data_IF_371744284512
#
_entry.id   IF_371744284512
#
_cell.length_a   1.000
_cell.length_b   1.000
_cell.length_c   1.000
_cell.angle_alpha   90.00
_cell.angle_beta   90.00
_cell.angle_gamma   90.00
#
_symmetry.space_group_name_H-M   'P 1'
#
loop_
_entity.id
_entity.type
_entity.pdbx_description
1 polymer ?
#
# COMPACT_ATOMS: atom_id res chain seq x y z
N UNK A 1 2.55 7.77 -7.31
CA UNK A 1 2.36 6.74 -7.89
C UNK A 1 0.74 6.98 -7.40
N UNK A 2 -0.09 6.78 -8.71
CA UNK A 2 -1.80 6.99 -8.28
C UNK A 2 -2.14 6.06 -9.41
N UNK A 3 -1.74 4.57 -9.38
CA UNK A 3 -2.45 4.04 -10.03
C UNK A 3 -4.09 3.00 -9.75
N UNK A 4 -4.55 2.27 -10.99
CA UNK A 4 -5.63 2.00 -11.47
C UNK A 4 -5.68 0.65 -10.72
N UNK A 5 -6.41 -0.23 -9.52
CA UNK A 5 -6.36 -1.55 -9.51
C UNK A 5 -7.57 -1.61 -9.97
N UNK A 6 -7.36 -3.35 -10.78
CA UNK A 6 -8.67 -3.88 -11.52
C UNK A 6 -8.77 -5.40 -10.97
N UNK A 7 -10.05 -5.68 -11.36
CA UNK A 7 -10.73 -7.25 -10.65
C UNK A 7 -9.40 -8.30 -11.53
N UNK A 8 -8.55 -8.02 -12.63
CA UNK A 8 -8.24 -8.88 -13.14
C UNK A 8 -7.02 -8.06 -13.20
N UNK A 9 -5.95 -9.01 -14.34
CA UNK A 9 -4.71 -8.62 -15.10
C UNK A 9 -4.58 -8.01 -15.65
N UNK A 10 -6.02 -7.46 -17.49
CA UNK A 10 -6.46 -7.00 -17.90
C UNK A 10 -6.89 -5.69 -17.47
N UNK A 11 -5.93 -4.56 -18.23
CA UNK A 11 -6.93 -3.12 -17.44
C UNK A 11 -8.14 -2.67 -18.19
N UNK A 12 -8.70 -3.62 -19.03
CA UNK A 12 -10.08 -3.33 -19.07
C UNK A 12 -10.69 -4.08 -18.30
N UNK A 13 -10.36 -4.74 -17.71
CA UNK A 13 -11.52 -5.16 -16.32
C UNK A 13 -11.87 -4.35 -15.35
N UNK A 14 -12.72 -4.38 -14.82
CA UNK A 14 -13.36 -3.31 -13.74
C UNK A 14 -12.42 -2.73 -13.01
N UNK A 15 -12.65 -1.35 -12.52
CA UNK A 15 -11.88 -0.48 -12.01
C UNK A 15 -12.26 -0.92 -10.03
N UNK A 16 -11.26 -1.51 -8.71
CA UNK A 16 -12.12 -1.84 -7.87
C UNK A 16 -11.11 -0.95 -6.95
N UNK A 17 -10.49 -0.08 -7.50
CA UNK A 17 -9.95 0.95 -6.34
C UNK A 17 -8.32 2.08 -6.97
N UNK A 18 -7.52 2.33 -6.42
CA UNK A 18 -6.27 2.97 -6.78
C UNK A 18 -4.79 2.62 -6.01
N UNK A 19 -4.02 2.35 -6.06
CA UNK A 19 -2.90 1.94 -5.39
C UNK A 19 -2.49 3.50 -5.08
N UNK A 20 -2.14 4.28 -4.27
CA UNK A 20 -1.81 5.80 -3.97
C UNK A 20 -0.34 5.72 -3.03
N UNK A 21 0.45 6.36 -3.30
CA UNK A 21 1.93 6.20 -2.68
C UNK A 21 2.94 7.18 -3.22
N UNK A 22 4.27 6.37 -2.67
CA UNK A 22 5.37 6.66 -3.32
C UNK A 22 6.08 5.08 -3.25
N UNK A 23 7.23 5.56 -4.21
CA UNK A 23 8.57 3.99 -3.91
C UNK A 23 9.85 5.21 -4.13
N UNK A 24 10.70 4.37 -3.78
CA UNK A 24 12.22 4.70 -3.69
C UNK A 24 13.12 3.70 -3.78
N UNK A 25 14.09 3.95 -4.89
CA UNK A 25 15.04 3.21 -4.91
C UNK A 25 16.17 3.32 -3.75
N UNK A 26 16.13 1.95 -3.04
CA UNK A 26 16.64 1.63 -1.75
C UNK A 26 17.94 1.41 -1.55
N UNK A 27 18.57 0.17 -2.58
CA UNK A 27 19.62 -0.13 -2.95
C UNK A 27 20.48 0.70 -3.97
N UNK A 28 21.82 0.70 -4.13
CA UNK A 28 22.37 1.49 -5.19
C UNK A 28 22.73 0.41 -5.86
N UNK A 29 23.00 -0.98 -5.81
CA UNK A 29 23.54 -1.72 -6.84
C UNK A 29 22.08 -3.35 -6.88
N UNK A 30 21.23 -2.97 -6.43
CA UNK A 30 20.18 -4.01 -6.19
C UNK A 30 19.06 -2.85 -6.83
N UNK A 31 17.68 -3.73 -7.76
CA UNK A 31 16.65 -3.39 -7.97
C UNK A 31 15.78 -3.83 -7.16
N UNK A 32 15.67 -3.16 -5.98
CA UNK A 32 15.09 -2.71 -4.27
C UNK A 32 14.40 -1.61 -4.39
N UNK A 33 13.35 -1.55 -4.69
CA UNK A 33 12.24 -0.14 -4.13
C UNK A 33 11.90 -0.20 -2.44
N UNK A 34 11.99 0.75 -1.60
CA UNK A 34 10.85 1.18 -0.51
C UNK A 34 9.89 1.48 -1.18
N UNK A 35 8.81 0.58 -0.45
CA UNK A 35 7.34 1.29 -0.88
C UNK A 35 6.95 1.72 0.00
N UNK A 36 5.81 2.90 -0.09
CA UNK A 36 4.97 3.30 0.90
C UNK A 36 3.98 3.80 0.00
N UNK A 37 2.79 2.63 -0.05
CA UNK A 37 1.57 2.74 -0.80
C UNK A 37 0.54 2.50 0.24
N UNK A 38 -0.77 3.20 -0.32
CA UNK A 38 -1.94 2.86 0.71
C UNK A 38 -3.02 2.06 -1.05
N UNK A 39 -3.40 1.10 -0.68
CA UNK A 39 -4.85 0.44 -1.72
C UNK A 39 -5.56 0.96 -1.10
N UNK A 40 -6.28 2.10 -1.75
CA UNK A 40 -7.76 2.42 -1.81
C UNK A 40 -8.79 1.64 -2.36
N UNK A 41 -9.68 0.96 -1.54
CA UNK A 41 -10.71 0.39 -2.43
C UNK A 41 -11.83 1.48 -2.61
N UNK A 42 -12.72 0.73 -3.47
CA UNK A 42 -14.36 1.64 -3.86
C UNK A 42 -15.38 0.69 -4.40
N UNK A 43 -14.84 -0.34 -4.35
CA UNK A 43 -15.95 -1.75 -4.99
C UNK A 43 -16.59 -2.39 -3.66
N UNK A 44 -18.16 -2.26 -3.33
CA UNK A 44 -19.56 -3.07 -2.51
C UNK A 44 -18.84 -2.58 -0.71
N UNK A 45 -18.58 -3.69 -0.42
CA UNK A 45 -18.31 -4.10 0.89
C UNK A 45 -16.78 -3.34 1.45
N UNK A 46 -16.02 -3.02 0.67
CA UNK A 46 -15.05 -2.69 1.02
C UNK A 46 -14.64 -1.00 0.47
N UNK A 47 -16.07 -0.25 0.30
CA UNK A 47 -15.51 1.22 -0.62
C UNK A 47 -15.24 1.58 0.49
N UNK A 48 -13.88 2.56 0.57
CA UNK A 48 -14.18 3.53 1.78
C UNK A 48 -13.07 2.46 2.39
N UNK A 49 -12.77 1.74 2.23
CA UNK A 49 -11.58 0.67 3.02
C UNK A 49 -10.19 1.15 2.13
N UNK A 50 -9.43 0.82 3.33
CA UNK A 50 -8.05 0.29 2.50
C UNK A 50 -6.80 -0.10 3.30
N UNK A 51 -5.71 -0.34 2.72
CA UNK A 51 -4.70 -1.53 3.68
C UNK A 51 -3.30 -0.80 2.78
N UNK A 52 -2.73 -0.14 4.27
CA UNK A 52 -1.38 0.40 4.28
C UNK A 52 -0.04 -0.96 3.91
N UNK A 53 0.83 -0.38 3.00
CA UNK A 53 2.08 -1.30 2.70
C UNK A 53 2.79 -0.30 2.99
N UNK A 54 3.73 -0.66 3.62
CA UNK A 54 5.34 -0.14 4.01
C UNK A 54 6.28 -1.05 4.27
N UNK A 55 7.10 -1.15 2.94
CA UNK A 55 8.21 -2.15 3.44
C UNK A 55 9.34 -2.22 1.81
N UNK A 56 10.69 -3.42 1.95
CA UNK A 56 11.34 -3.66 0.70
C UNK A 56 10.38 -4.52 -0.51
N UNK A 57 10.87 -3.94 -1.38
CA UNK A 57 10.45 -4.66 -2.73
C UNK A 57 11.22 -5.10 -3.38
N UNK A 58 11.93 -6.19 -3.72
CA UNK A 58 13.08 -6.58 -4.63
C UNK A 58 12.38 -7.02 -5.69
N UNK A 59 12.04 -6.28 -6.74
CA UNK A 59 11.39 -6.18 -7.78
C UNK A 59 11.66 -7.49 -8.57
N UNK A 60 13.02 -8.27 -8.66
CA UNK A 60 13.42 -9.43 -9.65
C UNK A 60 13.76 -10.34 -8.81
N UNK A 61 12.74 -10.27 -7.63
CA UNK A 61 13.01 -11.80 -6.85
C UNK A 61 11.22 -12.25 -7.08
N UNK A 62 10.97 -13.56 -7.40
CA UNK A 62 9.96 -14.09 -7.58
C UNK A 62 9.22 -14.67 -5.78
N UNK A 63 7.81 -14.10 -5.63
CA UNK A 63 7.14 -15.06 -4.16
C UNK A 63 7.76 -13.39 -3.09
N UNK A 64 7.47 -11.92 -3.64
CA UNK A 64 7.78 -11.10 -2.81
C UNK A 64 6.67 -11.05 -1.85
N UNK A 65 6.94 -11.04 -0.45
CA UNK A 65 6.37 -10.34 0.84
C UNK A 65 6.30 -8.77 0.84
N UNK A 66 5.42 -8.92 1.25
CA UNK A 66 5.20 -7.50 1.72
C UNK A 66 4.13 -7.08 2.04
N UNK A 67 4.79 -6.41 3.51
CA UNK A 67 4.30 -6.01 4.81
C UNK A 67 2.62 -5.14 4.66
N UNK A 68 1.83 -5.26 5.27
CA UNK A 68 0.59 -4.66 5.89
C UNK A 68 0.96 -4.16 7.12
N UNK A 69 0.77 -3.14 7.08
CA UNK A 69 1.33 -2.06 8.40
C UNK A 69 -0.17 -1.83 8.88
N UNK A 70 -0.97 -1.55 8.23
CA UNK A 70 -2.23 -0.92 8.82
C UNK A 70 -3.61 -1.35 7.77
N UNK A 71 -4.46 -1.40 8.40
CA UNK A 71 -5.97 -1.63 7.50
C UNK A 71 -6.97 -0.23 8.17
N UNK A 72 -7.83 0.00 7.36
CA UNK A 72 -9.16 1.02 7.29
C UNK A 72 -10.26 0.71 7.28
N UNK A 73 -11.29 0.84 7.38
CA UNK A 73 -12.68 0.74 7.01
C UNK A 73 -12.61 -0.89 7.83
N UNK A 74 -13.40 -1.92 6.95
CA UNK A 74 -13.45 -3.49 6.54
C UNK A 74 -11.73 -4.35 6.77
N UNK A 75 -10.95 -3.37 6.76
CA UNK A 75 -9.92 -3.95 7.33
C UNK A 75 -8.99 -3.28 8.63
N UNK A 76 -9.90 -2.73 9.21
CA UNK A 76 -9.58 -2.10 10.93
C UNK A 76 -8.85 -3.32 11.78
N UNK A 77 -7.63 -3.05 11.70
CA UNK A 77 -6.80 -3.36 12.87
C UNK A 77 -6.50 -2.44 14.07
N UNK A 78 -7.19 -2.92 15.32
CA UNK A 78 -6.83 -2.60 16.59
C UNK A 78 -5.15 -2.44 16.95
N UNK A 79 -4.28 -1.85 16.11
CA UNK A 79 -3.05 -1.23 16.75
C UNK A 79 -2.47 -0.02 17.17
N UNK A 80 -2.49 0.00 18.42
CA UNK A 80 -2.02 1.05 19.50
C UNK A 80 -1.00 2.13 19.17
N UNK A 81 -1.55 3.38 18.47
CA UNK A 81 -0.98 4.36 17.76
C UNK A 81 -0.35 5.02 18.97
N UNK A 82 0.94 5.05 18.79
CA UNK A 82 1.75 6.04 20.21
C UNK A 82 1.49 7.16 19.04
N UNK A 83 0.60 8.24 20.03
CA UNK A 83 0.35 9.39 20.05
C UNK A 83 1.70 10.43 20.20
N UNK A 84 2.69 10.35 19.05
CA UNK A 84 3.38 11.60 19.27
C UNK A 84 2.56 13.31 19.48
N UNK A 85 3.18 14.02 20.89
CA UNK A 85 2.76 15.04 20.81
C UNK A 85 4.13 15.94 20.37
N UNK A 86 4.27 16.51 19.08
CA UNK A 86 5.09 17.50 18.92
C UNK A 86 5.52 18.65 19.97
N UNK A 87 6.77 18.39 20.56
CA UNK A 87 7.22 19.91 21.25
C UNK A 87 7.55 21.17 20.67
N UNK A 88 7.27 21.44 20.66
CA UNK A 88 7.33 23.24 20.27
C UNK A 88 8.25 23.61 20.68
N UNK A 89 9.33 24.01 19.47
CA UNK A 89 10.68 24.57 19.88
C UNK A 89 10.79 25.83 20.21
#
# INVERSE_FOLDING_TARGET
MNNTLTEGQKASTKMVGKAQGMYAFEAKNEETLLMVVNYEFNEREFNGSSISMLGRNPVMVDGREMPIVKGSGRFSINVDVYKTTAMSM
#
